data_IF_292803148904
#
_entry.id   IF_292803148904
#
_cell.length_a   1.000
_cell.length_b   1.000
_cell.length_c   1.000
_cell.angle_alpha   90.00
_cell.angle_beta   90.00
_cell.angle_gamma   90.00
#
_symmetry.space_group_name_H-M   'P 1'
#
loop_
_entity.id
_entity.type
_entity.pdbx_description
1 polymer ?
#
# COMPACT_ATOMS: atom_id res chain seq x y z
N UNK A 1 13.26 -11.92 1.78
CA UNK A 1 13.15 -11.43 0.58
C UNK A 1 13.44 -10.27 0.66
N UNK A 2 13.79 -9.50 -0.48
CA UNK A 2 14.52 -7.97 -0.93
C UNK A 2 13.39 -7.51 -1.91
N UNK A 3 12.90 -6.22 -2.15
CA UNK A 3 12.74 -5.77 -3.13
C UNK A 3 13.54 -5.09 -3.61
N UNK A 4 14.03 -4.64 -4.96
CA UNK A 4 14.78 -4.05 -6.02
C UNK A 4 13.37 -2.76 -6.13
N UNK A 5 13.82 -1.77 -6.44
CA UNK A 5 13.06 -0.17 -6.80
C UNK A 5 13.32 -0.04 -7.80
N UNK A 6 12.15 -0.15 -8.81
CA UNK A 6 11.62 0.32 -10.17
C UNK A 6 10.68 1.83 -10.37
N UNK A 7 11.56 2.51 -10.97
CA UNK A 7 11.37 4.14 -10.55
C UNK A 7 10.98 5.04 -11.63
N UNK A 8 9.59 5.56 -11.83
CA UNK A 8 9.02 5.58 -12.97
C UNK A 8 8.53 7.52 -13.16
N UNK A 9 8.90 8.28 -13.45
CA UNK A 9 8.17 9.94 -13.60
C UNK A 9 6.67 9.46 -13.57
N UNK A 10 6.09 9.06 -14.54
CA UNK A 10 4.69 8.96 -15.31
C UNK A 10 4.50 7.59 -15.78
N UNK A 11 3.32 6.79 -15.21
CA UNK A 11 2.80 5.55 -15.98
C UNK A 11 1.27 5.74 -15.48
N UNK A 12 1.12 4.73 -16.56
CA UNK A 12 -0.43 3.96 -16.26
C UNK A 12 -1.55 4.15 -14.88
N UNK A 13 -0.41 3.35 -14.92
CA UNK A 13 -0.90 2.73 -13.45
C UNK A 13 0.38 1.78 -12.53
N UNK A 14 0.77 2.16 -11.54
CA UNK A 14 1.66 1.14 -10.71
C UNK A 14 1.30 -0.24 -10.55
N UNK A 15 0.43 -0.56 -10.69
CA UNK A 15 -0.20 -2.06 -10.23
C UNK A 15 0.32 -2.71 -12.22
N UNK A 16 -0.16 -1.89 -13.00
CA UNK A 16 0.55 -2.32 -14.94
C UNK A 16 1.27 -2.84 -14.99
N UNK A 17 2.38 -1.61 -14.69
CA UNK A 17 3.64 -1.43 -14.51
C UNK A 17 4.71 -2.83 -13.56
N UNK A 18 4.05 -3.26 -12.36
CA UNK A 18 3.98 -4.42 -11.83
C UNK A 18 4.16 -5.56 -12.48
N UNK A 19 2.68 -5.74 -13.06
CA UNK A 19 2.06 -6.90 -13.81
C UNK A 19 3.57 -7.17 -15.09
N UNK A 20 3.53 -6.13 -15.67
CA UNK A 20 4.63 -6.34 -16.72
C UNK A 20 6.14 -6.46 -16.62
N UNK A 21 6.54 -5.94 -15.60
CA UNK A 21 7.46 -6.36 -15.01
C UNK A 21 7.57 -8.21 -14.78
N UNK A 22 6.48 -8.61 -14.39
CA UNK A 22 6.34 -10.21 -13.81
C UNK A 22 6.18 -10.90 -15.16
N UNK A 23 5.29 -10.59 -16.23
CA UNK A 23 5.06 -10.68 -17.44
C UNK A 23 6.50 -11.09 -18.73
N UNK A 24 6.44 -9.82 -18.68
CA UNK A 24 8.02 -9.84 -19.97
C UNK A 24 9.05 -9.48 -19.38
N UNK A 25 9.74 -9.12 -17.97
CA UNK A 25 10.86 -9.06 -17.59
C UNK A 25 11.26 -10.69 -16.43
N UNK A 26 10.04 -11.47 -15.91
CA UNK A 26 10.29 -12.57 -15.31
C UNK A 26 10.64 -12.36 -13.80
N UNK A 27 10.18 -11.07 -13.53
CA UNK A 27 10.65 -10.39 -12.27
C UNK A 27 9.47 -10.76 -10.70
N UNK A 28 10.68 -11.80 -9.87
CA UNK A 28 9.90 -12.58 -8.95
C UNK A 28 8.86 -11.38 -8.07
N UNK A 29 9.85 -10.54 -7.66
CA UNK A 29 9.71 -9.80 -6.20
C UNK A 29 9.73 -8.66 -6.80
N UNK A 30 9.65 -6.91 -6.15
CA UNK A 30 9.84 -5.43 -6.23
C UNK A 30 9.03 -4.47 -6.26
N UNK A 31 9.36 -3.33 -6.32
CA UNK A 31 8.67 -2.13 -5.57
C UNK A 31 8.52 -1.29 -6.59
N UNK A 32 7.53 -1.12 -7.42
CA UNK A 32 7.40 -0.15 -8.67
C UNK A 32 7.14 1.50 -7.94
N UNK A 33 7.77 2.27 -7.80
CA UNK A 33 7.26 3.75 -7.73
C UNK A 33 7.06 4.43 -9.01
N UNK A 34 5.98 5.15 -9.08
CA UNK A 34 5.70 6.52 -9.97
C UNK A 34 5.47 8.08 -9.13
N UNK A 35 5.99 9.13 -9.69
CA UNK A 35 5.85 10.37 -9.71
C UNK A 35 4.32 10.97 -9.62
N UNK A 36 3.63 10.33 -10.81
CA UNK A 36 2.41 10.20 -11.11
C UNK A 36 1.45 9.34 -12.34
N UNK A 37 0.09 9.12 -12.06
CA UNK A 37 -0.59 7.67 -12.61
C UNK A 37 -1.59 8.77 -13.48
N UNK A 38 -1.60 8.19 -14.64
CA UNK A 38 -2.59 8.68 -15.62
C UNK A 38 -4.21 8.44 -15.57
N UNK A 39 -4.02 6.55 -15.03
CA UNK A 39 -5.12 5.75 -14.87
C UNK A 39 -4.76 4.92 -13.50
N UNK A 40 -5.01 5.80 -12.57
CA UNK A 40 -4.77 5.15 -10.96
C UNK A 40 -6.17 4.37 -10.73
N UNK A 41 -5.50 2.95 -9.87
CA UNK A 41 -7.29 2.35 -9.72
C UNK A 41 -7.29 2.96 -8.84
N UNK A 42 -8.39 2.11 -8.01
CA UNK A 42 -8.90 1.52 -6.74
C UNK A 42 -9.71 0.48 -6.99
N UNK A 43 -10.23 0.39 -6.13
CA UNK A 43 -11.17 -0.84 -5.75
C UNK A 43 -12.60 -0.65 -6.64
N UNK A 44 -13.64 -1.75 -6.55
CA UNK A 44 -14.84 -1.91 -7.56
C UNK A 44 -14.99 -0.25 -8.90
N UNK A 45 -13.83 -0.67 -9.77
CA UNK A 45 -13.42 0.32 -10.97
C UNK A 45 -13.21 1.58 -10.70
N UNK A 46 -13.47 2.42 -9.28
CA UNK A 46 -13.04 3.41 -9.02
C UNK A 46 -12.00 4.40 -9.17
N UNK A 47 -11.37 5.61 -9.43
CA UNK A 47 -10.36 6.25 -10.11
C UNK A 47 -9.30 6.30 -8.46
N UNK A 48 -8.17 5.89 -8.68
CA UNK A 48 -7.13 6.96 -7.70
C UNK A 48 -6.63 8.38 -8.27
N UNK A 49 -7.17 9.10 -7.78
CA UNK A 49 -6.81 10.53 -8.22
C UNK A 49 -5.32 10.38 -7.75
N UNK A 50 -4.56 10.75 -8.82
CA UNK A 50 -2.36 10.38 -9.08
C UNK A 50 -2.29 11.68 -9.00
N UNK A 51 -2.44 12.98 -7.65
CA UNK A 51 -1.66 14.04 -7.70
C UNK A 51 -0.47 13.99 -7.49
N UNK A 52 0.93 14.84 -7.98
CA UNK A 52 1.99 15.22 -7.82
C UNK A 52 2.26 15.12 -6.31
N UNK A 53 3.54 14.56 -5.75
CA UNK A 53 3.72 14.86 -4.64
C UNK A 53 3.06 13.84 -3.82
N UNK A 54 2.11 12.81 -3.54
CA UNK A 54 1.67 12.13 -3.17
C UNK A 54 2.36 10.81 -3.44
N UNK A 55 2.20 9.66 -2.95
CA UNK A 55 2.70 8.35 -3.06
C UNK A 55 2.13 6.91 -3.69
N UNK A 56 2.42 6.94 -5.48
CA UNK A 56 1.78 5.65 -5.66
C UNK A 56 3.09 4.67 -5.72
N UNK A 57 2.65 3.65 -4.94
CA UNK A 57 3.33 2.31 -5.18
C UNK A 57 2.87 1.03 -5.76
N UNK A 58 3.50 0.16 -5.84
CA UNK A 58 3.37 -1.40 -6.02
C UNK A 58 4.25 -2.62 -5.38
N UNK A 59 4.09 -2.56 -4.38
CA UNK A 59 4.70 -3.86 -4.00
C UNK A 59 4.17 -5.20 -4.77
N UNK A 60 4.86 -6.18 -4.80
CA UNK A 60 4.42 -7.28 -6.37
C UNK A 60 5.62 -8.10 -5.46
N UNK A 61 5.38 -9.66 -5.39
CA UNK A 61 6.08 -10.83 -5.14
C UNK A 61 5.39 -12.44 -5.27
N UNK A 62 6.30 -13.14 -5.69
CA UNK A 62 5.68 -14.35 -6.12
C UNK A 62 5.00 -15.21 -4.56
N UNK A 63 3.68 -15.19 -4.39
CA UNK A 63 3.02 -16.20 -3.48
C UNK A 63 3.52 -17.56 -3.09
N UNK A 64 4.06 -17.54 -2.29
CA UNK A 64 4.78 -19.12 -2.14
C UNK A 64 3.92 -19.73 -1.13
N UNK A 65 3.77 -21.33 -1.61
CA UNK A 65 2.99 -22.36 0.08
C UNK A 65 3.19 -21.92 1.43
N UNK A 66 4.29 -21.52 1.29
CA UNK A 66 4.40 -20.93 2.63
C UNK A 66 4.39 -20.07 3.26
N UNK A 67 3.93 -18.91 2.44
CA UNK A 67 3.34 -18.00 2.78
C UNK A 67 1.70 -17.75 3.10
N UNK A 68 1.53 -16.35 4.17
CA UNK A 68 -0.23 -16.29 4.11
C UNK A 68 -0.89 -15.92 3.09
N UNK A 69 -1.71 -17.41 2.77
CA UNK A 69 -3.06 -16.80 1.60
C UNK A 69 -3.48 -15.53 1.12
N UNK A 70 -3.72 -15.05 0.30
CA UNK A 70 -4.10 -13.86 -0.25
C UNK A 70 -5.25 -13.14 0.14
N UNK A 71 -6.00 -14.11 0.74
CA UNK A 71 -7.23 -13.34 1.49
C UNK A 71 -6.94 -12.58 3.14
N UNK A 72 -5.77 -13.14 3.41
CA UNK A 72 -4.93 -12.62 4.74
C UNK A 72 -4.58 -11.63 4.71
N UNK A 73 -3.70 -11.01 3.64
CA UNK A 73 -3.36 -9.89 2.81
C UNK A 73 -4.28 -8.64 2.98
N UNK A 74 -5.89 -8.79 3.38
CA UNK A 74 -6.22 -7.97 3.30
C UNK A 74 -6.38 -7.31 5.11
N UNK A 75 -5.82 -7.96 5.75
CA UNK A 75 -5.74 -7.56 6.76
C UNK A 75 -3.76 -7.04 7.04
N UNK A 76 -3.06 -7.76 6.58
CA UNK A 76 -1.66 -7.35 6.94
C UNK A 76 -1.40 -6.12 6.13
N UNK A 77 -1.95 -5.92 5.46
CA UNK A 77 -1.73 -4.74 4.38
C UNK A 77 -1.65 -3.19 5.23
N UNK A 78 -3.10 -3.38 5.41
CA UNK A 78 -3.62 -1.92 6.11
C UNK A 78 -2.89 -2.05 7.19
N UNK A 79 -2.84 -3.19 8.40
CA UNK A 79 -1.54 -3.18 9.66
C UNK A 79 -0.18 -2.57 8.93
N UNK A 80 0.68 -3.06 8.12
CA UNK A 80 1.69 -2.46 7.49
C UNK A 80 1.83 -1.32 7.53
N UNK A 81 0.77 -0.17 6.45
CA UNK A 81 1.01 0.81 6.04
C UNK A 81 0.34 1.82 7.65
N UNK A 82 -0.70 1.01 8.61
CA UNK A 82 -0.66 1.75 10.12
C UNK A 82 0.75 2.33 10.33
N UNK A 83 1.38 1.39 10.56
CA UNK A 83 2.94 1.59 11.44
C UNK A 83 3.66 1.98 10.61
N UNK A 84 3.31 2.76 9.67
CA UNK A 84 4.19 3.35 8.46
C UNK A 84 3.70 4.72 8.93
N UNK A 85 2.14 5.07 9.19
CA UNK A 85 1.46 6.36 9.08
C UNK A 85 1.73 6.48 10.94
N UNK A 86 1.98 5.58 11.78
CA UNK A 86 2.23 5.80 13.25
C UNK A 86 3.77 6.60 13.40
N UNK A 87 4.69 5.93 12.15
CA UNK A 87 5.85 6.27 12.54
C UNK A 87 5.83 7.89 12.01
N UNK A 88 5.23 7.98 11.27
CA UNK A 88 5.28 9.63 9.89
C UNK A 88 4.35 10.85 10.73
N UNK A 89 3.39 9.94 11.39
CA UNK A 89 2.31 10.79 11.69
C UNK A 89 2.30 10.78 13.74
N UNK A 90 3.75 11.12 13.96
CA UNK A 90 3.10 11.06 15.30
C UNK A 90 2.10 11.62 16.59
N UNK A 91 1.65 11.00 17.41
CA UNK A 91 0.34 11.08 18.11
C UNK A 91 -0.79 12.10 17.77
N UNK A 92 -1.17 11.22 16.02
CA UNK A 92 -2.30 11.12 15.35
C UNK A 92 -3.19 9.79 15.57
N UNK A 93 -4.04 9.84 15.55
CA UNK A 93 -4.99 8.27 15.97
C UNK A 93 -5.14 8.18 14.14
N UNK A 94 -4.79 6.72 14.03
CA UNK A 94 -4.38 5.58 12.67
C UNK A 94 -5.85 4.93 12.85
N UNK A 95 -6.76 4.51 12.05
CA UNK A 95 -8.05 3.73 12.00
C UNK A 95 -7.76 2.91 10.51
N UNK A 96 -8.56 1.52 10.75
CA UNK A 96 -8.76 1.06 9.74
C UNK A 96 -10.19 0.88 9.30
N UNK A 97 -9.77 1.16 7.84
CA UNK A 97 -11.62 0.35 7.52
C UNK A 97 -11.21 -0.16 6.29
N UNK A 98 -11.95 -1.62 6.50
CA UNK A 98 -11.68 -2.84 5.61
C UNK A 98 -12.67 -2.81 4.70
N UNK A 99 -12.18 -3.23 3.53
CA UNK A 99 -10.54 -4.01 3.67
C UNK A 99 -9.61 -3.52 3.65
N UNK A 100 -9.60 -2.30 3.01
CA UNK A 100 -8.37 -1.50 1.87
C UNK A 100 -8.40 -0.18 2.36
N UNK A 101 -8.73 0.82 3.61
CA UNK A 101 -8.67 2.04 3.45
C UNK A 101 -8.02 2.15 4.73
N UNK A 102 -7.08 3.20 4.54
CA UNK A 102 -6.30 3.69 6.32
C UNK A 102 -6.85 5.08 6.52
N UNK A 103 -6.88 5.59 7.49
CA UNK A 103 -7.78 7.12 7.95
C UNK A 103 -6.96 7.62 8.58
N UNK A 104 -6.65 8.32 8.86
CA UNK A 104 -6.10 9.60 9.92
C UNK A 104 -7.27 10.68 10.51
N UNK A 105 -6.73 10.88 12.03
CA UNK A 105 -8.20 11.23 12.52
C UNK A 105 -8.90 11.62 11.90
N UNK A 106 -10.00 10.43 11.79
CA UNK A 106 -11.37 10.53 11.18
C UNK A 106 -11.11 9.95 9.28
N UNK A 107 -10.30 10.47 9.00
CA UNK A 107 -10.12 11.59 7.37
C UNK A 107 -9.21 10.15 6.52
N UNK A 108 -9.97 9.92 4.97
CA UNK A 108 -8.89 8.89 4.48
C UNK A 108 -7.62 9.48 3.71
N UNK A 109 -6.54 8.59 3.97
CA UNK A 109 -5.50 9.13 3.75
C UNK A 109 -4.75 8.03 2.94
N UNK A 110 -4.51 6.34 2.94
CA UNK A 110 -4.06 5.84 2.18
C UNK A 110 -5.32 4.75 1.71
N UNK A 111 -5.61 4.24 0.20
CA UNK A 111 -5.75 3.34 -0.42
C UNK A 111 -4.80 2.39 -0.67
N UNK A 112 -5.45 1.00 -0.57
CA UNK A 112 -4.77 -0.15 -0.79
C UNK A 112 -5.45 -0.95 -1.90
N UNK A 113 -4.70 -1.09 -3.24
CA UNK A 113 -5.31 -2.43 -4.07
C UNK A 113 -4.79 -3.28 -4.16
N UNK A 114 -5.38 -4.53 -3.91
CA UNK A 114 -5.16 -5.90 -4.10
C UNK A 114 -5.31 -6.62 -5.64
N UNK A 115 -4.47 -6.92 -6.32
CA UNK A 115 -4.47 -7.83 -7.09
C UNK A 115 -3.94 -9.15 -7.62
N UNK A 116 -4.12 -10.20 -7.76
CA UNK A 116 -3.33 -11.44 -8.08
C UNK A 116 -3.29 -11.87 -9.84
N UNK A 117 -2.00 -12.11 -9.81
CA UNK A 117 -1.78 -12.74 -11.79
C UNK A 117 -1.40 -14.05 -11.38
N UNK A 118 -1.73 -15.16 -12.29
CA UNK A 118 -1.23 -16.55 -12.48
C UNK A 118 -0.20 -16.11 -13.84
N UNK A 119 1.45 -16.45 -13.80
CA UNK A 119 2.41 -16.33 -14.70
C UNK A 119 2.90 -17.26 -14.85
N UNK A 120 3.71 -18.17 -15.76
CA UNK A 120 3.96 -19.23 -15.33
C UNK A 120 3.63 -20.16 -14.36
N UNK A 121 2.73 -21.16 -14.08
CA UNK A 121 2.36 -21.22 -13.04
C UNK A 121 2.75 -20.75 -11.72
N UNK A 122 2.69 -19.64 -11.88
CA UNK A 122 3.57 -19.19 -10.36
C UNK A 122 2.28 -18.00 -9.91
N UNK A 123 1.14 -17.82 -8.92
CA UNK A 123 1.05 -16.94 -8.42
C UNK A 123 1.63 -15.74 -7.71
N UNK A 124 1.24 -14.38 -8.45
CA UNK A 124 1.83 -12.83 -7.92
C UNK A 124 0.84 -12.28 -7.45
N UNK A 125 1.20 -11.62 -6.09
CA UNK A 125 0.06 -10.86 -5.32
C UNK A 125 1.06 -9.33 -5.67
N UNK A 126 0.25 -8.38 -6.39
CA UNK A 126 0.58 -6.81 -6.33
C UNK A 126 -0.17 -6.05 -5.36
N UNK A 127 0.31 -5.02 -4.44
CA UNK A 127 -0.16 -4.67 -3.75
C UNK A 127 -0.14 -2.85 -4.06
N UNK A 128 -0.64 -2.33 -4.33
CA UNK A 128 -1.30 -0.76 -5.00
C UNK A 128 -1.05 -0.08 -3.66
N UNK A 129 -0.41 0.91 -3.52
CA UNK A 129 -0.90 1.82 -2.33
C UNK A 129 -0.67 3.23 -2.43
N UNK A 130 -1.85 3.70 -2.18
CA UNK A 130 -1.99 5.15 -2.93
C UNK A 130 -1.71 6.11 -1.47
N UNK A 131 -1.06 7.04 -1.31
CA UNK A 131 -1.16 7.31 -0.13
C UNK A 131 -1.19 9.27 -0.40
N UNK A 132 -1.89 9.95 0.42
CA UNK A 132 -1.90 10.94 0.41
C UNK A 132 -0.58 11.74 1.24
N UNK A 133 0.14 12.56 0.66
CA UNK A 133 1.35 12.96 1.24
C UNK A 133 1.14 14.51 1.23
N UNK A 134 1.17 15.13 0.04
CA UNK A 134 1.07 16.35 0.34
C UNK A 134 -0.24 17.69 0.07
N UNK A 135 -0.86 16.48 -0.94
CA UNK A 135 -2.74 17.15 -0.71
C UNK A 135 -3.58 15.95 -1.01
N UNK A 136 -4.62 15.88 -0.47
CA UNK A 136 -5.91 15.44 -0.88
C UNK A 136 -6.38 15.78 -1.98
N UNK A 137 -7.35 14.82 -2.95
CA UNK A 137 -8.53 15.09 -4.09
C UNK A 137 -9.21 15.81 -3.24
N UNK A 138 -10.45 16.45 -4.29
CA UNK A 138 -11.44 17.33 -3.65
C UNK A 138 -12.23 16.16 -4.06
N UNK A 139 -12.88 15.19 -2.80
CA UNK A 139 -13.97 14.06 -3.34
C UNK A 139 -15.08 14.15 -3.00
N UNK A 140 -16.03 14.05 -3.67
CA UNK A 140 -17.19 13.63 -3.87
C UNK A 140 -17.58 12.60 -3.05
N UNK A 141 -16.79 12.08 -2.34
CA UNK A 141 -17.49 11.01 -1.71
C UNK A 141 -17.70 10.80 -0.28
N UNK A 142 -17.90 9.42 0.32
CA UNK A 142 -18.95 9.35 1.31
C UNK A 142 -18.02 9.54 2.73
N UNK A 143 -16.55 10.00 2.32
CA UNK A 143 -15.58 10.13 3.42
C UNK A 143 -15.02 11.25 2.70
N UNK A 144 -14.67 12.14 4.27
CA UNK A 144 -13.34 13.35 4.02
C UNK A 144 -12.07 12.47 3.64
N UNK A 145 -10.95 13.40 2.96
CA UNK A 145 -9.54 13.07 2.81
C UNK A 145 -9.01 14.03 3.32
N UNK A 146 -7.74 13.23 3.45
CA UNK A 146 -6.27 14.12 4.30
C UNK A 146 -5.49 13.91 3.84
N UNK A 147 -3.96 14.63 4.47
CA UNK A 147 -2.73 14.45 3.92
C UNK A 147 -1.43 14.59 4.72
N UNK A 148 -0.93 14.02 4.93
CA UNK A 148 0.81 13.89 6.01
C UNK A 148 0.71 15.25 6.27
N UNK A 149 1.06 16.02 5.32
CA UNK A 149 1.39 17.79 5.25
C UNK A 149 0.77 18.18 6.13
N UNK A 150 -0.76 17.99 5.63
CA UNK A 150 -2.02 19.17 6.65
C UNK A 150 -2.00 18.90 7.55
N UNK A 151 -1.83 17.15 8.19
CA UNK A 151 -1.88 16.33 9.74
C UNK A 151 -0.58 16.63 10.65
N UNK A 152 0.29 17.27 10.14
CA UNK A 152 1.69 17.03 10.79
C UNK A 152 2.35 18.40 10.88
N UNK A 153 1.80 18.97 10.44
CA UNK A 153 2.62 20.16 9.10
C UNK A 153 4.14 20.10 9.06
N UNK A 154 4.57 19.01 8.55
CA UNK A 154 5.82 18.49 8.56
C UNK A 154 5.76 18.02 6.64
N UNK A 155 6.93 18.81 6.04
CA UNK A 155 7.01 18.08 4.41
C UNK A 155 8.08 16.79 4.64
N UNK A 156 7.52 15.72 4.60
CA UNK A 156 7.65 14.11 4.32
C UNK A 156 8.52 14.34 2.75
N UNK A 157 9.84 13.34 2.82
CA UNK A 157 10.46 12.71 1.46
C UNK A 157 9.61 12.06 1.12
N UNK A 158 9.25 11.80 0.25
CA UNK A 158 8.58 10.40 -0.15
C UNK A 158 9.45 9.23 -0.09
N UNK A 159 10.89 9.80 -0.83
CA UNK A 159 11.53 8.50 -0.39
C UNK A 159 11.68 8.37 0.79
N UNK A 160 12.00 8.49 2.21
CA UNK A 160 11.50 7.97 3.25
C UNK A 160 10.56 7.17 3.57
N UNK A 161 9.65 7.15 3.29
CA UNK A 161 7.97 6.43 3.29
C UNK A 161 8.60 5.39 2.55
N UNK A 162 8.49 5.14 1.06
CA UNK A 162 9.06 4.11 0.39
C UNK A 162 9.83 2.98 1.51
N UNK A 163 11.02 3.73 1.43
CA UNK A 163 12.31 2.71 2.20
C UNK A 163 11.70 2.18 3.62
N UNK A 164 10.55 2.82 3.95
CA UNK A 164 10.11 2.49 5.51
C UNK A 164 8.95 1.46 5.23
N UNK A 165 8.29 1.53 4.13
CA UNK A 165 6.99 0.32 3.74
C UNK A 165 7.81 -0.67 3.25
N UNK A 166 9.21 -1.26 2.31
CA UNK A 166 9.60 -1.51 2.01
C UNK A 166 10.30 -2.38 3.42
N UNK A 167 10.94 -1.93 3.91
CA UNK A 167 11.62 -2.33 5.08
C UNK A 167 10.49 -2.91 6.29
N UNK A 168 9.41 -2.51 6.16
CA UNK A 168 8.46 -3.04 6.94
C UNK A 168 7.71 -4.33 6.12
N UNK A 169 7.84 -4.65 4.56
CA UNK A 169 7.17 -5.90 3.95
C UNK A 169 8.69 -6.70 4.69
N UNK A 170 10.42 -5.95 4.12
CA UNK A 170 11.05 -7.31 4.21
C UNK A 170 11.24 -7.89 5.69
N UNK A 171 10.60 -7.12 6.70
CA UNK A 171 10.90 -7.44 7.95
C UNK A 171 9.61 -8.67 8.33
N UNK A 172 8.19 -8.44 7.77
CA UNK A 172 7.43 -8.88 7.60
C UNK A 172 8.07 -10.75 7.36
N UNK A 173 8.23 -10.51 5.69
CA UNK A 173 8.49 -11.90 5.48
C UNK A 173 10.11 -12.63 5.73
N UNK A 174 10.35 -11.80 6.34
CA UNK A 174 12.09 -12.53 7.12
C UNK A 174 11.14 -12.84 8.68
N UNK A 175 10.17 -12.30 9.81
CA UNK A 175 9.56 -12.99 10.77
C UNK A 175 8.89 -13.62 10.43
N UNK A 176 8.21 -14.45 9.00
CA UNK A 176 6.67 -15.38 8.95
C UNK A 176 6.53 -16.08 10.05
N UNK A 177 8.00 -17.23 10.18
CA UNK A 177 7.71 -18.18 11.36
C UNK A 177 6.97 -17.49 12.87
N UNK A 178 6.76 -16.58 12.54
CA UNK A 178 6.57 -15.77 14.07
C UNK A 178 4.62 -15.24 13.53
N UNK A 179 4.01 -15.39 12.50
CA UNK A 179 3.47 -15.01 12.37
C UNK A 179 1.83 -15.48 12.56
N UNK A 180 1.16 -14.86 13.29
CA UNK A 180 -0.31 -15.38 13.48
C UNK A 180 -1.50 -14.64 13.01
N UNK A 181 -2.08 -15.75 12.36
CA UNK A 181 -3.65 -15.01 11.66
C UNK A 181 -4.37 -13.96 12.53
N UNK A 182 -4.93 -14.80 13.67
CA UNK A 182 -5.54 -14.48 14.86
C UNK A 182 -5.30 -13.89 15.75
N UNK A 183 -4.28 -13.01 16.28
CA UNK A 183 -3.49 -11.88 16.46
C UNK A 183 -2.90 -10.96 15.78
N UNK A 184 -3.18 -11.17 14.15
CA UNK A 184 -3.06 -9.85 13.12
C UNK A 184 -4.58 -9.77 13.17
N UNK A 185 -5.58 -10.12 13.38
CA UNK A 185 -6.71 -9.95 12.98
C UNK A 185 -7.62 -9.14 14.40
N UNK A 186 -6.37 -9.31 15.57
CA UNK A 186 -7.13 -8.65 16.89
C UNK A 186 -6.70 -7.32 16.52
N UNK A 187 -5.27 -7.24 16.37
CA UNK A 187 -4.75 -5.81 16.39
C UNK A 187 -5.43 -4.83 15.33
N UNK A 188 -5.96 -5.35 13.42
CA UNK A 188 -6.60 -4.72 13.00
C UNK A 188 -7.97 -4.22 13.77
N UNK A 189 -8.84 -5.27 14.24
CA UNK A 189 -10.12 -5.10 15.36
C UNK A 189 -9.75 -3.80 16.25
N UNK A 190 -8.68 -3.77 16.57
CA UNK A 190 -8.60 -3.10 18.13
C UNK A 190 -8.47 -1.22 17.48
N UNK A 191 -7.98 -1.07 15.96
CA UNK A 191 -8.16 0.23 15.32
C UNK A 191 -8.80 0.25 14.16
N UNK A 192 -9.50 -0.36 13.84
CA UNK A 192 -10.69 -0.69 12.76
C UNK A 192 -12.27 0.50 12.85
N UNK A 193 -12.51 1.63 12.32
CA UNK A 193 -13.47 1.60 12.15
C UNK A 193 -14.95 0.89 11.52
N UNK A 194 -16.04 0.86 12.28
CA UNK A 194 -17.16 0.45 11.74
C UNK A 194 -18.03 1.51 10.34
#
# INVERSE_FOLDING_TARGET
>A
MKFEIFKFARVTSTNDVAISLIEKEKRESGCVYAASQTKGRGTHGKIWISNKGNLFVSIFFHLRENYPPFNEFSIINPLIISEVLKHFCKGKKVSLKFPNDVFLNGKKICGILQETITFEKKNFLIIGIGMNVTSNPKVIDLYEATNILFETQKKINIKKIIDFIINSYEKFFKDLNLYDYENYKNKAELISIK
#
